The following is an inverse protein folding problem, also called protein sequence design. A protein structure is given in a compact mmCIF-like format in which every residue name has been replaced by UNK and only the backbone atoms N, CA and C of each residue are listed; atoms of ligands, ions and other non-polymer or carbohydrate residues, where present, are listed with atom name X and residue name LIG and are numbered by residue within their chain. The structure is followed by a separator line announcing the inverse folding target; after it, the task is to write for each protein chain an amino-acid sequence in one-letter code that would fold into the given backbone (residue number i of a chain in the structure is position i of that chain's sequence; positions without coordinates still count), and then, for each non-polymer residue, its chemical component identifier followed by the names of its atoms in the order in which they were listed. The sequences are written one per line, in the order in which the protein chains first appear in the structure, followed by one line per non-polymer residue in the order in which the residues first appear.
data_IF_573992398285
#
_entry.id   IF_573992398285
#
_cell.length_a   1.000
_cell.length_b   1.000
_cell.length_c   1.000
_cell.angle_alpha   90.00
_cell.angle_beta   90.00
_cell.angle_gamma   90.00
#
_symmetry.space_group_name_H-M   'P 1'
#
loop_
_entity.id
_entity.type
_entity.pdbx_description
1 polymer ?
#
# COMPACT_ATOMS: atom_id res chain seq x y z
N UNK A 1 -24.81 19.71 -8.36
CA UNK A 1 -24.03 19.87 -9.81
C UNK A 1 -23.96 18.19 -10.55
N UNK A 2 -25.07 18.11 -11.44
CA UNK A 2 -25.50 16.57 -12.09
C UNK A 2 -24.35 16.89 -12.82
N UNK A 3 -23.37 15.37 -13.06
CA UNK A 3 -22.40 14.56 -13.82
C UNK A 3 -22.95 14.13 -15.01
N UNK A 4 -22.81 15.02 -15.70
CA UNK A 4 -23.15 14.26 -17.30
C UNK A 4 -22.51 12.89 -17.78
N UNK A 5 -23.27 11.94 -17.33
CA UNK A 5 -22.73 10.29 -17.46
C UNK A 5 -23.28 10.55 -18.75
N UNK A 6 -24.57 10.97 -19.54
CA UNK A 6 -24.45 10.94 -21.27
C UNK A 6 -23.95 11.20 -22.25
N UNK A 7 -22.69 10.93 -21.85
CA UNK A 7 -21.88 11.01 -23.55
C UNK A 7 -21.34 10.41 -23.69
N UNK A 8 -20.52 9.59 -22.81
CA UNK A 8 -19.90 8.23 -23.02
C UNK A 8 -20.89 7.22 -23.62
N UNK A 9 -21.59 6.67 -23.12
CA UNK A 9 -22.84 5.95 -23.58
C UNK A 9 -23.42 6.53 -24.78
N UNK A 10 -23.74 7.97 -25.44
CA UNK A 10 -24.47 8.43 -26.45
C UNK A 10 -22.96 8.32 -27.44
N UNK A 11 -21.56 8.73 -27.19
CA UNK A 11 -20.92 8.41 -28.47
C UNK A 11 -20.80 6.96 -28.85
N UNK A 12 -20.59 6.07 -27.85
CA UNK A 12 -20.75 4.67 -28.05
C UNK A 12 -21.97 4.16 -28.58
N UNK A 13 -23.09 4.09 -28.80
CA UNK A 13 -24.32 4.63 -28.90
C UNK A 13 -24.01 4.83 -30.80
N UNK A 14 -23.96 5.91 -30.80
CA UNK A 14 -23.08 6.66 -32.03
C UNK A 14 -22.35 5.99 -33.10
N UNK A 15 -21.10 6.13 -32.29
CA UNK A 15 -20.06 4.95 -33.04
C UNK A 15 -20.52 3.58 -33.71
N UNK A 16 -21.72 3.04 -33.12
CA UNK A 16 -21.92 1.45 -33.11
C UNK A 16 -23.02 1.78 -34.59
N UNK A 17 -24.03 2.60 -33.89
CA UNK A 17 -24.71 3.17 -35.05
C UNK A 17 -24.40 3.47 -36.24
N UNK A 18 -23.03 4.61 -36.33
CA UNK A 18 -22.60 4.93 -37.61
C UNK A 18 -21.76 3.95 -38.21
N UNK A 19 -21.44 2.78 -38.31
CA UNK A 19 -20.44 1.35 -37.93
C UNK A 19 -21.41 0.51 -38.98
N UNK A 20 -22.68 0.09 -38.32
CA UNK A 20 -23.96 -0.59 -38.82
C UNK A 20 -24.23 0.25 -40.08
N UNK A 21 -24.37 1.76 -39.95
CA UNK A 21 -24.65 2.11 -41.71
C UNK A 21 -23.29 1.79 -43.14
N UNK A 22 -22.12 2.17 -42.43
CA UNK A 22 -21.15 1.58 -42.97
C UNK A 22 -20.89 -0.35 -43.47
N UNK A 23 -21.14 -0.71 -43.07
CA UNK A 23 -21.61 -2.41 -43.16
C UNK A 23 -22.15 -2.32 -43.68
N UNK A 24 -23.74 -1.86 -44.08
CA UNK A 24 -24.71 -1.79 -44.87
C UNK A 24 -24.57 -1.40 -46.13
N UNK A 25 -23.57 -0.35 -46.31
CA UNK A 25 -23.18 0.61 -47.59
C UNK A 25 -22.39 -0.77 -47.98
N UNK A 26 -21.65 -1.24 -47.57
CA UNK A 26 -20.35 -2.12 -48.05
C UNK A 26 -21.24 -3.13 -48.67
N UNK A 27 -22.23 -3.69 -48.07
CA UNK A 27 -23.44 -4.84 -48.96
C UNK A 27 -23.95 -4.19 -49.79
N UNK A 28 -24.60 -3.22 -49.68
CA UNK A 28 -25.49 -2.53 -51.06
C UNK A 28 -24.67 -2.66 -52.40
N UNK A 29 -23.26 -2.41 -52.03
CA UNK A 29 -21.78 -1.82 -52.93
C UNK A 29 -20.97 -2.59 -53.32
N UNK A 30 -21.18 -4.41 -53.02
CA UNK A 30 -20.33 -5.47 -52.28
C UNK A 30 -20.22 -5.70 -54.62
N UNK A 31 -21.38 -5.66 -55.39
CA UNK A 31 -20.75 -5.96 -56.27
C UNK A 31 -19.95 -4.85 -57.23
N UNK A 32 -20.22 -3.51 -57.23
CA UNK A 32 -19.34 -2.63 -57.22
C UNK A 32 -17.67 -2.47 -57.21
N UNK A 33 -17.53 -3.31 -55.63
CA UNK A 33 -16.28 -3.37 -55.16
C UNK A 33 -15.36 -4.47 -55.72
N UNK A 34 -16.38 -5.78 -55.89
CA UNK A 34 -16.14 -6.24 -56.50
C UNK A 34 -15.37 -6.28 -57.81
N UNK A 35 -15.93 -5.85 -58.59
CA UNK A 35 -15.98 -5.32 -59.95
C UNK A 35 -14.49 -4.28 -60.39
N UNK A 36 -14.23 -3.72 -59.29
CA UNK A 36 -13.18 -2.84 -58.66
C UNK A 36 -11.87 -3.76 -58.63
N UNK A 37 -12.23 -5.02 -58.69
CA UNK A 37 -10.91 -5.71 -57.98
C UNK A 37 -10.86 -6.25 -57.15
N UNK A 38 -11.28 -5.56 -55.72
CA UNK A 38 -11.11 -5.43 -54.29
C UNK A 38 -11.70 -6.78 -53.80
N UNK A 39 -11.03 -7.23 -53.54
CA UNK A 39 -11.48 -8.59 -52.64
C UNK A 39 -12.14 -8.35 -51.20
N UNK A 40 -13.81 -9.27 -51.17
CA UNK A 40 -14.19 -8.46 -50.36
C UNK A 40 -13.61 -9.12 -48.91
N UNK A 41 -12.69 -9.74 -48.63
CA UNK A 41 -11.66 -10.21 -47.17
C UNK A 41 -10.86 -9.08 -46.59
N UNK A 42 -10.76 -8.18 -47.81
CA UNK A 42 -10.06 -7.01 -47.81
C UNK A 42 -10.63 -5.84 -47.27
N UNK A 43 -11.78 -5.73 -47.79
CA UNK A 43 -12.52 -4.90 -47.49
C UNK A 43 -13.06 -4.83 -46.02
N UNK A 44 -13.29 -6.16 -45.60
CA UNK A 44 -14.27 -6.60 -43.99
C UNK A 44 -13.11 -6.43 -43.26
N UNK A 45 -11.65 -6.65 -43.92
CA UNK A 45 -10.69 -6.71 -42.73
C UNK A 45 -10.26 -5.20 -42.53
N UNK A 46 -10.59 -4.22 -43.35
CA UNK A 46 -10.16 -2.70 -42.95
C UNK A 46 -10.98 -2.22 -42.29
N UNK A 47 -12.49 -2.85 -42.98
CA UNK A 47 -13.36 -2.29 -41.69
C UNK A 47 -13.08 -2.51 -40.10
N UNK A 48 -13.25 -3.95 -40.15
CA UNK A 48 -13.24 -4.61 -38.51
C UNK A 48 -12.11 -3.89 -37.82
N UNK A 49 -10.44 -3.48 -38.43
CA UNK A 49 -9.57 -3.09 -37.95
C UNK A 49 -9.78 -1.54 -37.49
N UNK A 50 -10.31 -0.75 -38.32
CA UNK A 50 -10.67 0.92 -37.99
C UNK A 50 -11.74 0.68 -37.33
N UNK A 51 -12.84 -0.31 -37.03
CA UNK A 51 -13.80 -0.02 -35.94
C UNK A 51 -13.01 -0.54 -34.43
N UNK A 52 -12.34 -1.79 -34.54
CA UNK A 52 -11.59 -1.97 -33.28
C UNK A 52 -10.42 -0.64 -32.85
N UNK A 53 -9.64 -0.28 -33.44
CA UNK A 53 -9.43 1.11 -33.15
C UNK A 53 -10.11 2.16 -32.91
N UNK A 54 -10.98 2.52 -33.09
CA UNK A 54 -12.13 3.25 -32.24
C UNK A 54 -12.86 3.11 -31.11
N UNK A 55 -12.98 1.73 -31.38
CA UNK A 55 -13.53 0.92 -29.75
C UNK A 55 -12.88 1.28 -28.72
N UNK A 56 -11.67 0.82 -29.04
CA UNK A 56 -10.26 0.85 -28.39
C UNK A 56 -10.03 1.95 -27.68
N UNK A 57 -9.84 2.58 -28.68
CA UNK A 57 -9.79 4.79 -28.09
C UNK A 57 -10.73 5.18 -27.19
N UNK A 58 -12.16 4.49 -27.53
CA UNK A 58 -13.11 5.07 -26.48
C UNK A 58 -13.40 4.50 -25.15
N UNK A 59 -13.00 3.00 -25.40
CA UNK A 59 -12.57 2.49 -23.56
C UNK A 59 -11.27 3.08 -22.83
N UNK A 60 -10.19 3.56 -23.79
CA UNK A 60 -8.80 4.01 -22.97
C UNK A 60 -9.33 5.46 -23.02
N UNK A 61 -10.02 5.72 -23.16
CA UNK A 61 -10.05 7.38 -22.74
C UNK A 61 -10.39 8.25 -21.41
N UNK A 62 -11.68 7.12 -21.19
CA UNK A 62 -11.91 7.46 -19.65
C UNK A 62 -10.62 6.95 -18.89
N UNK A 63 -9.93 6.01 -18.88
CA UNK A 63 -9.22 5.75 -17.92
C UNK A 63 -7.86 6.81 -17.75
N UNK A 64 -7.40 7.55 -19.36
CA UNK A 64 -6.66 8.29 -19.60
C UNK A 64 -7.04 9.53 -18.61
N UNK A 65 -7.97 10.32 -19.33
CA UNK A 65 -8.93 10.85 -18.67
C UNK A 65 -8.97 10.85 -16.56
N UNK A 66 -9.61 9.83 -16.18
CA UNK A 66 -9.72 9.59 -15.09
C UNK A 66 -8.09 9.70 -14.00
N UNK A 67 -7.05 9.10 -14.50
CA UNK A 67 -5.35 9.53 -14.97
C UNK A 67 -5.10 10.78 -14.65
N UNK A 68 -5.61 11.80 -15.50
CA UNK A 68 -5.11 13.14 -15.59
C UNK A 68 -5.83 13.65 -14.54
N UNK A 69 -7.28 13.71 -14.18
CA UNK A 69 -7.89 14.31 -13.27
C UNK A 69 -7.01 13.64 -12.03
N UNK A 70 -7.02 12.75 -11.48
CA UNK A 70 -6.33 12.51 -10.46
C UNK A 70 -5.15 12.79 -10.22
N UNK A 71 -3.87 13.70 -10.77
CA UNK A 71 -2.81 14.33 -10.85
C UNK A 71 -3.20 16.12 -10.93
N UNK A 72 -4.14 16.65 -11.97
CA UNK A 72 -5.08 17.93 -11.62
C UNK A 72 -5.51 18.24 -10.31
N UNK A 73 -6.61 16.95 -9.74
CA UNK A 73 -7.18 17.26 -8.37
C UNK A 73 -6.06 17.52 -7.21
N UNK A 74 -5.10 17.16 -7.38
CA UNK A 74 -3.80 17.00 -6.62
C UNK A 74 -3.68 18.22 -5.95
N UNK A 75 -3.37 18.98 -6.70
CA UNK A 75 -2.99 21.04 -6.23
C UNK A 75 -4.02 21.36 -5.61
N UNK A 76 -5.32 21.25 -6.25
CA UNK A 76 -6.72 21.83 -5.18
C UNK A 76 -7.14 21.05 -4.20
N UNK A 77 -6.40 19.79 -3.31
CA UNK A 77 -7.04 19.16 -2.63
C UNK A 77 -6.31 20.27 -1.08
N UNK A 78 -7.59 20.68 -0.36
CA UNK A 78 -7.36 21.55 0.69
C UNK A 78 -6.69 20.70 1.65
N UNK A 79 -5.47 21.05 1.96
CA UNK A 79 -5.30 20.26 3.78
C UNK A 79 -6.31 20.27 4.64
N UNK A 80 -6.95 19.17 5.29
CA UNK A 80 -8.08 19.40 5.34
C UNK A 80 -8.30 20.34 7.02
N UNK A 81 -8.39 21.42 7.34
CA UNK A 81 -9.10 21.98 8.37
C UNK A 81 -10.24 21.42 8.18
N UNK A 82 -10.47 19.86 7.97
CA UNK A 82 -12.20 19.20 8.53
C UNK A 82 -12.24 19.55 10.46
N UNK A 83 -12.89 21.05 10.57
CA UNK A 83 -13.56 21.31 11.59
C UNK A 83 -15.04 20.83 11.10
N UNK A 84 -15.43 19.89 11.83
CA UNK A 84 -16.90 19.60 12.21
C UNK A 84 -17.55 18.47 11.39
N UNK A 85 -18.39 17.86 12.16
CA UNK A 85 -18.92 16.64 11.00
C UNK A 85 -18.38 15.58 11.09
N UNK A 86 -17.72 14.42 11.91
CA UNK A 86 -17.77 12.61 11.88
C UNK A 86 -17.40 12.24 12.24
N UNK A 87 -17.27 11.08 13.50
CA UNK A 87 -17.09 10.41 14.43
C UNK A 87 -15.84 10.61 14.89
N UNK A 88 -15.42 10.75 16.34
CA UNK A 88 -14.20 10.70 16.87
C UNK A 88 -13.04 9.32 16.20
N UNK A 89 -12.32 10.38 14.89
CA UNK A 89 -11.36 9.53 14.67
C UNK A 89 -10.26 9.23 15.42
N UNK A 90 -9.77 8.08 16.37
CA UNK A 90 -9.20 7.61 16.70
C UNK A 90 -7.76 8.79 16.10
N UNK A 91 -6.38 9.35 16.91
CA UNK A 91 -5.20 10.18 15.87
C UNK A 91 -4.38 9.28 15.44
N UNK A 92 -4.13 7.79 15.52
CA UNK A 92 -3.32 6.49 14.54
C UNK A 92 -4.87 6.41 13.38
N UNK A 93 -6.16 6.62 13.61
CA UNK A 93 -6.33 6.35 12.12
C UNK A 93 -5.89 8.02 10.67
N UNK A 94 -5.62 8.93 11.37
CA UNK A 94 -5.47 10.41 10.89
C UNK A 94 -4.25 9.94 10.64
N UNK A 95 -3.39 9.77 11.32
CA UNK A 95 -1.95 9.41 11.30
C UNK A 95 -1.10 8.39 10.13
N UNK A 96 -2.14 7.31 9.86
CA UNK A 96 -2.06 6.30 8.86
C UNK A 96 -2.83 6.89 7.63
N UNK A 97 -3.54 7.44 7.53
CA UNK A 97 -3.98 7.75 6.37
C UNK A 97 -3.49 8.92 5.93
N UNK A 98 -2.71 9.52 6.36
CA UNK A 98 -1.47 10.79 5.89
C UNK A 98 -0.56 9.70 5.58
N UNK A 99 -0.06 9.18 6.10
CA UNK A 99 1.15 7.93 5.97
C UNK A 99 0.85 7.15 4.48
N UNK A 100 -0.73 6.77 4.22
CA UNK A 100 -1.24 6.03 2.74
C UNK A 100 -1.11 7.07 2.05
N UNK A 101 -1.35 8.64 2.19
CA UNK A 101 -1.50 9.30 0.98
C UNK A 101 -0.05 9.68 0.51
N UNK A 102 0.97 9.76 1.25
CA UNK A 102 1.91 9.92 1.15
C UNK A 102 2.77 8.83 -0.22
N UNK A 103 2.71 7.89 0.64
CA UNK A 103 3.45 6.56 0.14
C UNK A 103 2.86 6.32 -1.48
N UNK A 104 1.56 6.49 -1.49
CA UNK A 104 1.24 6.18 -2.49
C UNK A 104 1.62 7.80 -3.94
N UNK A 105 1.61 8.44 -3.09
CA UNK A 105 2.26 9.47 -3.97
C UNK A 105 3.87 9.84 -4.47
N UNK A 106 4.67 8.78 -3.51
CA UNK A 106 6.28 8.86 -3.56
C UNK A 106 5.94 7.12 -4.64
N UNK A 107 5.24 6.53 -4.12
CA UNK A 107 5.74 5.36 -4.79
C UNK A 107 4.94 4.82 -6.02
N UNK A 108 3.20 5.28 -6.43
CA UNK A 108 2.64 5.01 -6.66
C UNK A 108 1.70 3.95 -6.74
N UNK A 109 0.42 3.51 -7.62
CA UNK A 109 -0.89 2.48 -7.43
C UNK A 109 -0.10 1.23 -6.76
N UNK A 110 0.54 0.53 -6.95
CA UNK A 110 1.11 -0.61 -6.68
C UNK A 110 2.30 -0.71 -5.14
N UNK A 111 2.16 0.63 -4.69
CA UNK A 111 3.11 0.51 -3.52
C UNK A 111 3.73 -0.41 -2.34
N UNK A 112 2.15 -0.81 -2.09
CA UNK A 112 2.13 -2.29 -1.51
C UNK A 112 2.91 -3.69 -2.00
N UNK A 113 3.67 -3.69 -2.73
CA UNK A 113 4.31 -4.81 -3.12
C UNK A 113 5.86 -3.97 -3.20
N UNK A 114 6.38 -2.74 -3.44
CA UNK A 114 7.28 -1.94 -3.21
C UNK A 114 7.72 -1.54 -1.99
N UNK A 115 7.05 -1.40 -0.95
CA UNK A 115 7.13 -0.57 0.62
C UNK A 115 7.02 -2.01 1.39
N UNK A 116 7.97 -2.11 2.24
CA UNK A 116 7.79 -3.00 3.35
C UNK A 116 7.49 -2.32 4.68
N UNK A 117 6.32 -2.29 5.20
CA UNK A 117 5.92 -1.96 6.83
C UNK A 117 6.44 -2.67 7.86
N UNK A 118 6.84 -1.66 8.20
CA UNK A 118 7.72 -2.51 9.96
C UNK A 118 7.13 -1.69 10.86
N UNK A 119 6.63 -2.56 12.16
CA UNK A 119 6.21 -1.89 13.32
C UNK A 119 7.19 -1.86 14.51
N UNK A 120 7.36 -0.91 15.21
CA UNK A 120 8.44 -0.81 16.02
C UNK A 120 7.55 -1.11 17.49
N UNK A 121 7.39 -2.03 18.02
CA UNK A 121 6.85 -1.57 19.79
C UNK A 121 8.17 -1.91 21.01
N UNK A 122 8.01 -1.04 21.52
CA UNK A 122 8.83 -0.62 22.49
C UNK A 122 8.86 0.82 23.50
N UNK A 123 9.42 0.89 24.19
CA UNK A 123 9.23 2.14 25.12
C UNK A 123 10.19 3.52 24.31
N UNK A 124 9.64 4.73 24.33
CA UNK A 124 9.86 5.64 23.34
C UNK A 124 11.50 5.66 23.51
N UNK A 125 12.25 5.92 24.53
CA UNK A 125 13.65 5.66 24.42
C UNK A 125 14.38 4.78 23.17
N UNK A 126 14.06 3.78 23.52
CA UNK A 126 14.11 2.55 22.96
C UNK A 126 13.68 2.74 21.40
N UNK A 127 12.93 3.62 21.14
CA UNK A 127 12.04 3.55 19.38
C UNK A 127 13.33 4.62 19.07
N UNK A 128 13.43 5.79 19.58
CA UNK A 128 14.44 6.83 19.11
C UNK A 128 15.78 6.02 18.95
N UNK A 129 16.42 5.21 19.56
CA UNK A 129 17.61 4.80 19.83
C UNK A 129 17.07 4.05 18.11
N UNK A 130 16.60 2.80 17.57
CA UNK A 130 16.51 2.66 16.40
C UNK A 130 16.38 3.48 14.93
N UNK A 131 15.56 4.61 15.24
CA UNK A 131 14.87 5.72 14.47
C UNK A 131 14.97 6.93 15.08
N UNK A 132 15.92 8.26 15.60
CA UNK A 132 15.63 8.82 15.66
C UNK A 132 14.57 10.36 15.43
N UNK A 133 13.62 10.32 16.27
CA UNK A 133 12.64 11.15 15.74
C UNK A 133 11.04 10.22 15.17
N UNK A 134 11.08 9.07 15.12
CA UNK A 134 9.76 8.23 15.00
C UNK A 134 8.60 8.09 16.03
N UNK A 135 9.37 8.14 17.51
CA UNK A 135 7.98 8.84 18.57
C UNK A 135 7.37 9.92 18.01
N UNK A 136 8.06 11.33 17.75
CA UNK A 136 7.22 12.37 17.21
C UNK A 136 6.63 11.86 16.10
N UNK A 137 7.28 11.91 15.20
CA UNK A 137 6.41 11.49 13.62
C UNK A 137 5.26 10.66 13.75
N UNK A 138 5.40 9.63 14.38
CA UNK A 138 4.72 8.17 14.57
C UNK A 138 5.33 7.63 13.34
N UNK A 139 5.50 7.89 12.25
CA UNK A 139 5.83 6.98 11.38
C UNK A 139 7.34 8.03 10.76
N UNK A 140 8.09 6.80 10.41
CA UNK A 140 9.40 7.39 9.24
C UNK A 140 9.44 6.49 8.24
N UNK A 141 9.75 6.99 7.15
CA UNK A 141 10.28 6.55 5.90
C UNK A 141 11.77 6.61 5.26
N UNK A 142 11.98 5.34 5.12
CA UNK A 142 13.93 5.12 4.16
C UNK A 142 13.73 4.14 3.77
N UNK A 143 14.18 4.29 2.62
CA UNK A 143 14.51 2.95 1.27
C UNK A 143 13.43 2.04 1.64
N UNK A 144 12.80 2.28 1.09
CA UNK A 144 11.23 1.55 0.63
C UNK A 144 10.98 0.61 1.52
N UNK A 145 11.04 1.12 2.97
CA UNK A 145 10.62 0.67 4.09
C UNK A 145 10.00 2.23 4.79
N UNK A 146 8.74 1.33 6.00
CA UNK A 146 8.43 2.36 6.33
C UNK A 146 8.22 1.70 7.92
N UNK A 147 8.89 2.45 8.97
CA UNK A 147 8.39 2.31 10.37
C UNK A 147 7.51 3.15 10.86
N UNK A 148 6.66 2.53 11.50
CA UNK A 148 5.27 3.09 12.17
C UNK A 148 5.53 2.55 13.98
N UNK A 149 5.21 3.02 14.51
CA UNK A 149 5.59 3.56 16.35
C UNK A 149 4.55 2.86 16.34
N UNK A 150 4.65 1.67 17.07
CA UNK A 150 3.16 0.81 18.21
C UNK A 150 3.17 0.78 19.70
N UNK A 151 3.89 1.73 19.61
CA UNK A 151 3.47 2.04 21.22
C UNK A 151 4.70 1.13 21.82
N UNK A 152 3.92 0.96 23.41
CA UNK A 152 4.83 -0.26 24.57
C UNK A 152 4.14 -1.15 24.38
N UNK A 153 4.93 -2.16 24.38
CA UNK A 153 4.77 -3.68 24.18
C UNK A 153 3.94 -4.36 25.27
N UNK A 154 3.77 -3.54 26.35
CA UNK A 154 3.09 -4.24 27.82
C UNK A 154 1.74 -3.11 27.91
N UNK A 155 1.44 -2.39 26.94
CA UNK A 155 0.34 -1.83 27.22
C UNK A 155 -0.66 -2.72 26.25
N UNK A 156 -1.95 -2.77 26.52
CA UNK A 156 -3.02 -3.76 25.72
C UNK A 156 -2.99 -3.30 24.06
N UNK A 157 -2.92 -4.24 23.17
CA UNK A 157 -3.02 -3.73 22.09
C UNK A 157 -3.89 -2.78 21.48
N UNK A 158 -3.48 -1.82 21.18
CA UNK A 158 -4.43 -0.76 20.67
C UNK A 158 -5.04 -0.81 19.09
N UNK A 159 -6.53 -1.16 19.09
CA UNK A 159 -7.48 -1.99 18.56
C UNK A 159 -7.54 -0.86 17.72
N UNK A 160 -7.13 0.32 18.17
CA UNK A 160 -7.47 1.39 16.95
C UNK A 160 -6.11 1.30 15.93
N UNK A 161 -5.48 1.21 16.10
CA UNK A 161 -3.74 1.05 15.49
C UNK A 161 -3.84 0.10 14.43
N UNK A 162 -4.29 -1.11 15.41
CA UNK A 162 -4.46 -2.39 14.26
C UNK A 162 -5.56 -2.16 13.27
N UNK A 163 -6.65 -1.97 14.12
CA UNK A 163 -7.41 -1.82 12.86
C UNK A 163 -7.46 -0.88 12.00
N UNK A 164 -6.31 0.59 12.04
CA UNK A 164 -5.84 1.15 10.49
C UNK A 164 -4.94 0.49 10.18
N UNK A 165 -4.15 -0.25 10.67
CA UNK A 165 -3.07 -0.53 9.52
C UNK A 165 -3.69 -2.01 8.66
N UNK A 166 -4.67 -2.93 9.09
CA UNK A 166 -6.03 -3.50 8.86
C UNK A 166 -6.59 -2.64 7.07
N UNK A 167 -7.03 -1.58 7.79
CA UNK A 167 -7.57 -0.24 6.85
C UNK A 167 -6.24 -0.42 5.79
N UNK A 168 -5.11 0.13 5.94
CA UNK A 168 -3.54 0.53 5.22
C UNK A 168 -3.59 -0.65 4.31
N UNK A 169 -3.33 -1.93 4.51
CA UNK A 169 -3.06 -3.16 3.66
C UNK A 169 -3.98 -4.46 4.18
N UNK A 170 -4.94 -4.93 3.20
CA UNK A 170 -5.74 -6.02 3.78
C UNK A 170 -5.33 -7.57 3.51
N UNK A 171 -4.19 -7.59 3.18
CA UNK A 171 -3.47 -9.16 3.04
C UNK A 171 -2.61 -9.22 3.76
N UNK A 172 -1.83 -8.57 4.21
CA UNK A 172 -0.43 -8.52 5.52
C UNK A 172 -0.28 -7.47 5.68
N UNK A 173 -0.66 -6.80 6.76
CA UNK A 173 -0.82 -5.25 7.12
C UNK A 173 0.81 -4.90 7.60
N UNK A 174 1.36 -5.76 8.30
CA UNK A 174 2.76 -5.41 8.54
C UNK A 174 3.75 -6.64 7.73
N UNK A 175 4.95 -6.87 7.51
CA UNK A 175 5.64 -6.93 7.03
C UNK A 175 6.91 -7.77 8.19
N UNK A 176 7.05 -7.02 8.84
CA UNK A 176 7.25 -7.20 10.73
C UNK A 176 7.44 -6.64 11.36
N UNK A 177 7.57 -7.08 12.88
CA UNK A 177 7.36 -6.31 14.23
C UNK A 177 8.72 -6.12 14.56
N UNK A 178 9.45 -5.09 15.22
CA UNK A 178 10.98 -4.69 15.66
C UNK A 178 10.59 -4.45 17.44
N UNK A 179 11.07 -5.38 17.86
CA UNK A 179 11.03 -4.88 19.18
C UNK A 179 12.56 -4.75 20.02
N UNK A 180 12.58 -3.82 20.26
CA UNK A 180 13.69 -2.85 20.84
C UNK A 180 14.29 -3.69 22.29
N UNK A 181 15.12 -4.17 22.76
CA UNK A 181 15.31 -4.05 24.10
C UNK A 181 16.51 -3.91 24.67
N UNK A 182 16.44 -3.27 25.83
CA UNK A 182 17.91 -3.00 26.40
C UNK A 182 18.63 -4.38 27.00
N UNK A 183 20.16 -4.76 27.33
CA UNK A 183 20.58 -5.47 27.59
C UNK A 183 19.86 -6.07 29.26
N UNK A 184 19.03 -4.89 29.91
CA UNK A 184 18.79 -5.33 31.40
C UNK A 184 17.66 -6.06 30.90
N UNK A 185 16.73 -5.71 29.95
CA UNK A 185 15.05 -6.23 29.57
C UNK A 185 15.29 -7.50 28.87
N UNK A 186 16.78 -7.85 27.87
CA UNK A 186 16.81 -9.03 27.91
C UNK A 186 17.11 -9.82 28.16
N UNK A 187 17.90 -9.62 29.54
CA UNK A 187 18.29 -10.87 30.88
C UNK A 187 16.50 -10.83 31.55
N UNK A 188 15.92 -10.33 31.48
CA UNK A 188 14.39 -10.44 32.37
C UNK A 188 13.22 -11.32 31.46
N UNK A 189 13.61 -12.82 31.15
CA UNK A 189 12.90 -13.78 30.52
C UNK A 189 12.08 -13.43 30.71
N UNK A 190 11.14 -13.29 31.81
CA UNK A 190 9.54 -13.31 32.26
C UNK A 190 8.76 -12.24 31.53
N UNK A 191 9.90 -10.97 31.51
CA UNK A 191 8.76 -9.68 30.85
C UNK A 191 8.72 -9.75 29.33
N UNK A 192 10.05 -10.61 28.56
CA UNK A 192 9.83 -10.64 27.33
C UNK A 192 9.03 -11.99 26.86
N UNK A 193 8.52 -12.72 27.77
CA UNK A 193 7.29 -13.67 27.50
C UNK A 193 6.11 -13.27 27.74
N UNK A 194 6.05 -12.22 28.70
CA UNK A 194 4.64 -11.50 28.50
C UNK A 194 4.20 -10.43 27.47
N UNK A 195 5.14 -10.14 27.28
CA UNK A 195 5.55 -8.97 26.01
C UNK A 195 4.91 -9.87 24.56
N UNK A 196 5.69 -11.39 24.13
CA UNK A 196 5.76 -11.86 23.36
C UNK A 196 4.38 -12.62 23.37
N UNK A 197 4.04 -12.83 24.54
CA UNK A 197 2.14 -13.00 24.41
C UNK A 197 1.44 -12.32 24.22
N UNK A 198 1.48 -10.94 24.69
CA UNK A 198 0.69 -10.24 24.32
C UNK A 198 0.60 -9.87 22.89
N UNK A 199 2.16 -9.73 22.03
CA UNK A 199 1.88 -9.16 20.64
C UNK A 199 1.50 -10.28 20.09
N UNK A 200 1.86 -11.84 19.83
CA UNK A 200 0.97 -12.82 19.41
C UNK A 200 -0.65 -12.25 19.58
N UNK A 201 -1.41 -12.20 21.01
CA UNK A 201 -2.56 -11.85 20.83
C UNK A 201 -2.88 -10.97 20.14
N UNK A 202 -2.32 -9.93 19.94
CA UNK A 202 -2.46 -8.51 19.10
C UNK A 202 -2.83 -8.81 17.34
N UNK A 203 -1.63 -9.83 17.49
CA UNK A 203 -1.56 -10.57 15.67
C UNK A 203 -3.16 -11.61 15.66
N UNK A 204 -3.47 -12.04 16.84
CA UNK A 204 -4.64 -12.40 16.58
C UNK A 204 -5.65 -12.05 16.41
N UNK A 205 -6.09 -10.81 17.01
CA UNK A 205 -7.04 -10.00 16.85
C UNK A 205 -6.80 -9.20 15.50
N UNK A 206 -6.00 -8.96 15.26
CA UNK A 206 -5.06 -8.46 13.84
C UNK A 206 -6.08 -9.23 12.78
N UNK A 207 -6.05 -10.98 12.89
CA UNK A 207 -5.86 -12.08 12.16
C UNK A 207 -4.95 -12.12 10.75
N UNK A 208 -3.68 -11.57 11.23
CA UNK A 208 -2.33 -12.10 11.01
C UNK A 208 -0.58 -11.98 11.89
N UNK A 209 -0.40 -12.71 11.71
CA UNK A 209 1.12 -12.61 12.94
C UNK A 209 2.32 -12.55 11.38
N UNK A 210 2.63 -11.27 12.06
CA UNK A 210 4.18 -10.53 11.23
C UNK A 210 5.47 -11.51 11.90
N UNK A 211 6.40 -11.73 11.52
CA UNK A 211 7.45 -12.07 11.89
C UNK A 211 7.92 -11.07 12.77
N UNK A 212 8.57 -11.30 14.42
CA UNK A 212 9.16 -10.62 15.33
C UNK A 212 10.74 -10.44 15.13
N UNK A 213 11.18 -9.63 15.48
CA UNK A 213 12.35 -9.24 15.32
C UNK A 213 12.84 -8.51 16.43
N UNK A 214 13.47 -9.45 17.60
CA UNK A 214 14.31 -8.92 18.74
C UNK A 214 15.52 -8.07 18.03
N UNK A 215 15.60 -6.83 19.05
CA UNK A 215 16.46 -5.67 18.60
C UNK A 215 17.65 -5.19 19.92
N UNK A 216 18.25 -5.87 20.41
CA UNK A 216 19.27 -5.25 21.63
C UNK A 216 20.06 -4.08 21.06
N UNK A 217 19.55 -3.36 21.91
CA UNK A 217 19.84 -1.98 22.22
C UNK A 217 21.08 -2.11 23.23
N UNK A 218 22.61 -2.11 22.87
CA UNK A 218 23.39 -1.59 23.96
C UNK A 218 24.43 -0.96 23.58
N UNK A 219 23.84 -0.33 24.91
CA UNK A 219 24.78 0.71 25.95
C UNK A 219 25.67 0.56 26.37
N UNK A 220 26.86 1.28 25.82
CA UNK A 220 27.86 1.30 26.99
C UNK A 220 29.41 0.10 26.13
N UNK A 221 30.18 0.52 25.93
CA UNK A 221 31.74 0.63 26.61
C UNK A 221 32.63 0.41 26.02
N UNK A 222 32.89 -0.54 25.27
CA UNK A 222 34.59 -1.25 24.75
C UNK A 222 33.87 -1.72 23.12
N UNK A 223 33.52 -0.79 22.68
CA UNK A 223 33.82 -1.15 21.13
C UNK A 223 35.21 -1.23 20.94
N UNK A 224 36.01 -1.99 20.64
CA UNK A 224 37.19 -2.33 20.19
C UNK A 224 37.64 -1.30 18.70
N UNK A 225 38.35 -0.05 18.81
CA UNK A 225 38.22 0.71 18.06
C UNK A 225 38.98 -0.08 16.27
N UNK A 226 38.19 -1.04 15.77
CA UNK A 226 38.54 -0.96 14.27
C UNK A 226 38.13 -2.03 13.79
N UNK A 227 36.67 -3.10 14.47
CA UNK A 227 36.01 -3.96 13.60
C UNK A 227 34.93 -3.23 13.08
N UNK A 228 34.45 -3.63 11.88
CA UNK A 228 32.74 -3.15 11.25
C UNK A 228 32.09 -3.91 12.15
N UNK A 229 31.44 -2.95 12.63
CA UNK A 229 29.92 -3.39 13.17
C UNK A 229 29.36 -4.15 12.18
N UNK A 230 28.75 -5.83 12.41
CA UNK A 230 28.45 -6.44 12.04
C UNK A 230 26.79 -6.50 12.86
N UNK A 231 25.57 -6.19 12.14
CA UNK A 231 24.76 -6.78 12.54
C UNK A 231 24.92 -8.32 13.15
N UNK A 232 24.62 -8.86 14.27
CA UNK A 232 24.62 -10.90 14.27
C UNK A 232 23.04 -10.52 14.61
N UNK A 233 22.21 -11.33 13.58
CA UNK A 233 20.98 -12.00 13.45
C UNK A 233 20.86 -13.12 13.83
N UNK A 234 20.05 -14.00 15.24
CA UNK A 234 20.03 -15.11 15.16
C UNK A 234 18.51 -15.51 14.79
N UNK A 235 18.15 -16.53 13.94
CA UNK A 235 16.49 -16.95 13.98
C UNK A 235 15.97 -17.34 15.64
N UNK A 236 15.39 -17.23 16.26
CA UNK A 236 14.71 -17.75 17.58
C UNK A 236 14.42 -18.80 16.92
N UNK A 237 14.37 -20.08 17.56
CA UNK A 237 13.65 -21.57 17.03
C UNK A 237 11.93 -21.40 18.10
N UNK A 238 11.10 -21.65 17.34
CA UNK A 238 9.65 -21.96 17.81
C UNK A 238 9.06 -21.83 19.19
N UNK A 239 10.49 -22.79 19.58
CA UNK A 239 10.41 -23.47 21.21
C UNK A 239 11.68 -23.03 21.76
N UNK A 240 11.58 -22.31 22.32
CA UNK A 240 12.89 -21.27 23.27
C UNK A 240 12.74 -21.89 24.81
N UNK A 241 13.36 -23.10 24.88
CA UNK A 241 13.07 -23.74 26.47
C UNK A 241 14.51 -22.76 26.57
N UNK A 242 14.83 -22.47 28.00
CA UNK A 242 15.75 -21.68 29.26
C UNK A 242 17.15 -22.03 28.72
N UNK A 243 17.86 -23.43 28.36
CA UNK A 243 18.94 -23.67 28.74
C UNK A 243 19.77 -24.11 27.81
N UNK A 244 19.55 -23.51 26.06
CA UNK A 244 20.46 -23.66 24.96
C UNK A 244 20.93 -22.22 24.80
N UNK A 245 21.83 -21.97 25.12
CA UNK A 245 22.95 -21.10 24.87
C UNK A 245 24.06 -21.76 24.93
N UNK A 246 24.56 -21.58 23.48
CA UNK A 246 26.20 -22.38 23.20
C UNK A 246 26.91 -20.63 22.31
#
# INVERSE_FOLDING_TARGET
MHTQRYGFWGYLILIIGLAGICALLIIINQDVLIKSGVSARLIWGIWAGLFSLFLLGVVCSPFWWIRKQRKAQFIYRPKNSAENDQPVSSPSEDILTDLSSNIRLRYGPFWRRKVRLLLVTGEPEEAEAIAPGLTGQHWLEGDHTVLIYGGRPTAEPDVTLLTALKKLRRSRPLDGIIWPLTEEQSRQTAQLDKGWRELINGGKRLGFQAPLYLWQVCDDGDYQTGRPLQSVGCLLPERCTPNNWL
#
